data_IF_710829613566
#
_entry.id   IF_710829613566
#
_cell.length_a   1.000
_cell.length_b   1.000
_cell.length_c   1.000
_cell.angle_alpha   90.00
_cell.angle_beta   90.00
_cell.angle_gamma   90.00
#
_symmetry.space_group_name_H-M   'P 1'
#
loop_
_entity.id
_entity.type
_entity.pdbx_description
1 polymer ?
#
# COMPACT_ATOMS: atom_id res chain seq x y z
N UNK A 1 -0.58 -6.46 -19.24
CA UNK A 1 -2.27 -6.26 -18.34
C UNK A 1 -2.11 -5.12 -17.99
N UNK A 2 -3.20 -4.68 -18.00
CA UNK A 2 -3.87 -3.78 -17.36
C UNK A 2 -4.99 -3.92 -16.31
N UNK A 3 -4.76 -4.06 -15.18
CA UNK A 3 -5.46 -3.96 -14.38
C UNK A 3 -6.37 -2.93 -14.20
N UNK A 4 -7.45 -2.96 -15.20
CA UNK A 4 -8.28 -1.46 -15.06
C UNK A 4 -9.20 -1.47 -13.76
N UNK A 5 -8.47 -0.72 -12.78
CA UNK A 5 -9.16 -0.31 -11.64
C UNK A 5 -10.44 -0.07 -11.92
N UNK A 6 -11.48 -0.48 -12.28
CA UNK A 6 -13.10 -0.01 -12.42
C UNK A 6 -13.39 1.19 -11.23
N UNK A 7 -14.01 2.01 -11.65
CA UNK A 7 -14.28 3.37 -10.88
C UNK A 7 -15.27 2.68 -9.68
N UNK A 8 -14.79 2.59 -8.65
CA UNK A 8 -16.07 1.68 -7.74
C UNK A 8 -16.78 3.42 -7.61
N UNK A 9 -17.86 3.10 -7.57
CA UNK A 9 -18.64 4.20 -6.81
C UNK A 9 -19.00 3.67 -5.60
N UNK A 10 -18.27 4.52 -4.60
CA UNK A 10 -19.03 4.06 -3.30
C UNK A 10 -19.49 4.70 -3.05
N UNK A 11 -20.86 4.77 -2.68
CA UNK A 11 -21.80 6.10 -1.83
C UNK A 11 -22.01 5.83 -0.81
N UNK A 12 -21.17 6.48 0.30
CA UNK A 12 -21.05 6.25 1.81
C UNK A 12 -22.58 6.96 1.96
N UNK A 13 -23.30 5.88 3.05
CA UNK A 13 -24.43 5.86 3.64
C UNK A 13 -23.44 6.73 4.96
N UNK A 14 -23.36 8.37 5.49
CA UNK A 14 -23.23 8.72 6.50
C UNK A 14 -23.44 10.18 6.06
N UNK A 15 -24.77 10.99 6.19
CA UNK A 15 -25.22 12.21 6.40
C UNK A 15 -26.57 12.06 6.65
N UNK A 16 -27.04 12.25 8.02
CA UNK A 16 -28.02 12.16 8.21
C UNK A 16 -28.54 12.73 9.46
N UNK A 17 -27.32 14.29 9.62
CA UNK A 17 -27.81 14.70 10.85
C UNK A 17 -29.26 15.48 10.75
N UNK A 18 -30.11 14.59 11.82
CA UNK A 18 -31.30 15.11 11.93
C UNK A 18 -31.15 16.57 12.99
N UNK A 19 -31.35 17.65 12.42
CA UNK A 19 -31.35 19.00 13.33
C UNK A 19 -32.89 19.28 13.51
N UNK A 20 -33.83 18.97 14.51
CA UNK A 20 -34.81 18.66 14.86
C UNK A 20 -35.36 19.34 16.71
N UNK A 21 -35.50 20.82 16.34
CA UNK A 21 -35.68 21.18 17.73
C UNK A 21 -37.47 21.68 17.80
N UNK A 22 -37.39 21.29 19.02
CA UNK A 22 -38.77 21.03 19.49
C UNK A 22 -39.56 22.68 19.72
N UNK A 23 -41.22 22.27 19.08
CA UNK A 23 -41.79 22.81 20.52
C UNK A 23 -43.59 22.08 19.89
N UNK A 24 -44.15 21.59 20.83
CA UNK A 24 -45.28 20.86 21.17
C UNK A 24 -46.93 21.10 20.96
N UNK A 25 -47.92 19.96 20.80
CA UNK A 25 -48.78 20.23 21.40
C UNK A 25 -49.28 18.80 21.69
N UNK A 26 -49.94 18.51 22.74
CA UNK A 26 -50.71 16.96 23.17
C UNK A 26 -52.40 16.38 22.89
N UNK A 27 -52.90 15.67 23.11
CA UNK A 27 -53.10 14.20 22.45
C UNK A 27 -54.07 13.82 21.75
N UNK A 28 -53.50 12.92 21.70
CA UNK A 28 -54.74 11.72 21.66
C UNK A 28 -54.99 10.15 21.45
N UNK A 29 -55.86 9.40 22.07
CA UNK A 29 -55.78 8.19 22.30
C UNK A 29 -55.66 7.29 20.78
N UNK A 30 -55.20 5.98 20.94
CA UNK A 30 -56.46 4.79 20.91
C UNK A 30 -55.12 3.76 20.87
N UNK A 31 -55.76 2.80 22.19
CA UNK A 31 -55.82 1.71 22.85
C UNK A 31 -55.38 1.04 21.09
N UNK A 32 -54.35 -0.08 20.73
CA UNK A 32 -54.34 -1.39 20.25
C UNK A 32 -53.15 -2.15 20.40
N UNK A 33 -53.98 -2.79 21.85
CA UNK A 33 -53.10 -4.44 22.06
C UNK A 33 -53.81 -5.22 21.07
N UNK A 34 -52.24 -5.53 20.02
CA UNK A 34 -52.34 -6.52 19.25
C UNK A 34 -50.61 -7.33 19.43
N UNK A 35 -51.14 -8.36 20.58
CA UNK A 35 -49.91 -9.34 21.35
C UNK A 35 -49.93 -10.03 20.08
N UNK A 36 -48.81 -9.55 19.54
CA UNK A 36 -48.50 -10.72 17.92
C UNK A 36 -47.16 -11.13 18.76
N UNK A 37 -46.79 -12.28 18.90
CA UNK A 37 -46.18 -12.94 19.61
C UNK A 37 -45.23 -13.48 18.38
N UNK A 38 -44.60 -12.76 17.57
CA UNK A 38 -42.97 -12.78 16.51
C UNK A 38 -42.01 -13.57 17.48
N UNK A 39 -42.43 -14.35 17.80
CA UNK A 39 -40.66 -15.32 18.14
C UNK A 39 -40.38 -14.74 16.77
N UNK A 40 -39.09 -13.99 16.97
CA UNK A 40 -37.84 -13.96 16.55
C UNK A 40 -37.10 -14.86 16.08
N UNK A 41 -37.56 -15.52 15.06
CA UNK A 41 -37.26 -16.94 14.29
C UNK A 41 -35.40 -16.44 14.48
N UNK A 42 -34.64 -16.66 15.27
CA UNK A 42 -33.45 -16.13 15.33
C UNK A 42 -32.44 -16.95 14.31
N UNK A 43 -32.14 -16.72 13.57
CA UNK A 43 -31.79 -17.49 12.30
C UNK A 43 -30.55 -18.16 12.60
N UNK A 44 -30.55 -19.48 13.02
CA UNK A 44 -28.74 -19.84 13.14
C UNK A 44 -27.96 -19.45 12.31
N UNK A 45 -27.02 -18.64 12.72
CA UNK A 45 -26.15 -17.86 11.91
C UNK A 45 -24.95 -19.39 11.52
N UNK A 46 -25.17 -19.33 10.21
CA UNK A 46 -24.30 -20.13 9.31
C UNK A 46 -22.75 -19.98 10.11
N UNK A 47 -22.48 -20.89 9.84
CA UNK A 47 -20.95 -20.83 10.53
C UNK A 47 -19.63 -20.29 9.44
N UNK A 48 -20.40 -20.22 8.17
CA UNK A 48 -19.61 -19.50 7.39
C UNK A 48 -19.64 -17.63 7.27
N UNK A 49 -20.86 -17.69 7.78
CA UNK A 49 -20.97 -16.62 7.80
C UNK A 49 -20.16 -16.26 9.06
N UNK A 50 -20.05 -16.62 10.15
CA UNK A 50 -19.20 -16.18 11.47
C UNK A 50 -17.43 -16.41 11.34
N UNK A 51 -17.25 -17.32 10.41
CA UNK A 51 -15.82 -16.89 9.74
C UNK A 51 -15.64 -15.39 9.44
N UNK A 52 -16.40 -15.47 8.22
CA UNK A 52 -16.29 -14.22 7.24
C UNK A 52 -16.49 -12.80 8.26
N UNK A 53 -17.33 -12.37 8.86
CA UNK A 53 -17.12 -11.39 9.77
C UNK A 53 -15.95 -11.50 11.12
N UNK A 54 -15.29 -12.60 11.30
CA UNK A 54 -13.89 -12.68 12.41
C UNK A 54 -13.12 -11.92 11.62
N UNK A 55 -12.87 -10.93 12.18
CA UNK A 55 -11.95 -10.08 11.40
C UNK A 55 -10.47 -10.68 11.77
N UNK A 56 -10.08 -11.76 12.34
CA UNK A 56 -8.86 -12.58 12.88
C UNK A 56 -9.00 -13.23 11.87
N UNK A 57 -9.98 -14.82 11.79
CA UNK A 57 -10.22 -15.36 11.02
C UNK A 57 -9.62 -14.84 9.69
N UNK A 58 -10.54 -13.90 9.25
CA UNK A 58 -10.63 -12.93 7.48
C UNK A 58 -8.70 -12.82 7.63
N UNK A 59 -8.30 -12.46 8.19
CA UNK A 59 -6.89 -11.84 8.45
C UNK A 59 -5.61 -12.87 7.60
N UNK A 60 -6.11 -14.14 8.96
CA UNK A 60 -5.36 -15.12 8.41
C UNK A 60 -6.21 -16.31 6.98
N UNK A 61 -6.87 -15.78 6.72
CA UNK A 61 -7.64 -16.21 4.91
C UNK A 61 -6.69 -15.20 4.32
N UNK A 62 -7.06 -14.09 4.34
CA UNK A 62 -6.08 -12.94 3.55
C UNK A 62 -4.41 -13.17 3.47
N UNK A 63 -3.86 -13.67 4.79
CA UNK A 63 -2.60 -13.90 4.83
C UNK A 63 -1.90 -15.54 3.94
N UNK A 64 -2.88 -16.44 3.93
CA UNK A 64 -2.65 -17.51 3.25
C UNK A 64 -2.95 -17.54 1.81
N UNK A 65 -4.22 -16.47 1.37
CA UNK A 65 -4.09 -16.01 0.19
C UNK A 65 -2.60 -15.27 -0.51
N UNK A 66 -2.30 -14.44 0.29
CA UNK A 66 -1.44 -13.68 0.29
C UNK A 66 -0.11 -14.36 -0.16
N UNK A 67 0.35 -15.08 1.03
CA UNK A 67 1.75 -16.01 0.86
C UNK A 67 1.99 -17.34 0.53
N UNK A 68 0.78 -17.82 -0.05
CA UNK A 68 0.60 -19.63 -0.40
C UNK A 68 1.01 -19.61 -1.96
N UNK A 69 0.94 -18.39 -2.86
CA UNK A 69 1.63 -18.62 -4.17
C UNK A 69 2.91 -17.57 -4.23
N UNK A 70 3.62 -17.51 -3.18
CA UNK A 70 5.00 -17.12 -2.90
C UNK A 70 5.90 -18.29 -3.04
N UNK A 71 5.50 -19.61 -2.72
CA UNK A 71 6.31 -20.96 -2.24
C UNK A 71 6.75 -22.01 -3.77
N UNK A 72 5.36 -21.70 -4.92
CA UNK A 72 5.71 -22.21 -5.84
C UNK A 72 6.58 -21.31 -7.24
N UNK A 73 7.69 -21.97 -7.65
CA UNK A 73 8.62 -21.70 -7.77
C UNK A 73 8.46 -20.07 -8.91
N UNK A 74 9.48 -19.53 -8.49
CA UNK A 74 9.93 -18.04 -9.09
C UNK A 74 9.68 -17.81 -10.25
N UNK A 75 8.38 -18.18 -11.00
CA UNK A 75 8.61 -17.47 -12.65
C UNK A 75 8.31 -15.95 -12.47
N UNK A 76 8.78 -15.49 -13.90
CA UNK A 76 9.21 -14.12 -13.49
C UNK A 76 7.76 -13.13 -13.64
N UNK A 77 6.53 -13.34 -12.90
CA UNK A 77 5.38 -12.81 -12.91
C UNK A 77 4.38 -13.26 -11.58
N UNK A 78 5.11 -12.73 -10.82
CA UNK A 78 4.79 -12.99 -8.82
C UNK A 78 3.46 -12.07 -8.86
N UNK A 79 2.02 -12.76 -9.54
CA UNK A 79 0.81 -11.96 -9.07
C UNK A 79 -0.15 -13.08 -9.23
N UNK A 80 -0.07 -14.16 -8.89
CA UNK A 80 -1.18 -15.41 -8.57
C UNK A 80 -1.89 -14.92 -7.59
N UNK A 81 -1.22 -14.56 -6.04
CA UNK A 81 -1.82 -14.42 -4.67
C UNK A 81 -2.97 -12.84 -4.95
N UNK A 82 -2.72 -11.55 -5.85
CA UNK A 82 -3.02 -10.08 -6.03
C UNK A 82 -4.94 -10.45 -6.58
N UNK A 83 -4.86 -11.98 -7.54
CA UNK A 83 -6.13 -11.84 -8.07
C UNK A 83 -7.14 -12.55 -7.12
N UNK A 84 -6.49 -13.48 -6.43
CA UNK A 84 -7.48 -14.06 -5.02
C UNK A 84 -8.23 -12.99 -4.04
N UNK A 85 -7.06 -12.10 -3.93
CA UNK A 85 -6.90 -11.17 -2.64
C UNK A 85 -8.26 -9.92 -3.53
N UNK A 86 -8.14 -9.48 -4.37
CA UNK A 86 -8.96 -8.66 -5.64
C UNK A 86 -10.16 -9.42 -5.49
N UNK A 87 -10.38 -10.58 -5.99
CA UNK A 87 -11.73 -11.30 -6.03
C UNK A 87 -12.83 -11.37 -4.65
N UNK A 88 -11.56 -11.55 -3.82
CA UNK A 88 -12.11 -11.77 -1.73
C UNK A 88 -12.84 -10.16 -1.50
N UNK A 89 -12.33 -8.97 -1.91
CA UNK A 89 -12.44 -7.41 -1.98
C UNK A 89 -13.55 -7.29 -2.79
N UNK A 90 -13.81 -8.13 -3.61
CA UNK A 90 -15.11 -7.58 -4.48
C UNK A 90 -16.48 -8.62 -4.13
N UNK A 91 -16.19 -9.72 -3.18
CA UNK A 91 -17.43 -10.01 -2.79
C UNK A 91 -18.15 -9.69 -1.74
N UNK A 92 -18.02 -8.83 -0.91
CA UNK A 92 -18.64 -8.32 0.02
C UNK A 92 -17.85 -7.63 0.75
N UNK A 93 -18.82 -6.07 1.26
CA UNK A 93 -17.94 -5.20 2.40
C UNK A 93 -17.51 -5.66 3.39
N UNK A 94 -17.74 -6.66 4.12
CA UNK A 94 -17.16 -7.11 5.40
C UNK A 94 -15.73 -7.47 4.89
N UNK A 95 -15.67 -8.38 3.64
CA UNK A 95 -14.33 -8.92 3.47
C UNK A 95 -13.24 -7.69 2.53
N UNK A 96 -14.03 -6.79 2.25
CA UNK A 96 -13.28 -5.61 1.35
C UNK A 96 -12.59 -4.78 1.95
N UNK A 97 -12.47 -4.39 3.10
CA UNK A 97 -11.18 -3.62 3.85
C UNK A 97 -9.97 -4.45 4.34
N UNK A 98 -10.52 -6.17 5.00
CA UNK A 98 -9.20 -6.61 5.36
C UNK A 98 -8.87 -6.91 4.21
N UNK A 99 -9.23 -7.17 2.34
CA UNK A 99 -8.63 -7.84 1.27
C UNK A 99 -7.66 -7.17 0.73
N UNK A 100 -8.63 -5.94 1.30
CA UNK A 100 -7.66 -4.71 0.63
C UNK A 100 -6.07 -4.09 1.78
N UNK A 101 -6.64 -4.01 3.00
CA UNK A 101 -5.58 -4.01 3.51
C UNK A 101 -4.20 -4.76 3.76
N UNK A 102 -4.56 -6.16 2.91
CA UNK A 102 -3.62 -7.35 2.47
C UNK A 102 -2.82 -6.71 1.08
N UNK A 103 -3.59 -6.63 -0.16
CA UNK A 103 -3.43 -5.73 -1.18
C UNK A 103 -2.65 -4.90 -1.48
N UNK A 104 -2.36 -3.85 -0.56
CA UNK A 104 -2.26 -2.66 -0.77
C UNK A 104 -0.63 -2.33 0.54
N UNK A 105 -0.95 -3.92 0.92
CA UNK A 105 0.63 -3.80 2.59
C UNK A 105 0.84 -3.18 1.92
N UNK A 106 2.00 -4.81 0.89
CA UNK A 106 3.58 -4.36 0.26
C UNK A 106 3.14 -4.10 -1.81
N UNK A 107 3.85 -2.72 -1.95
CA UNK A 107 3.81 -2.56 -3.46
C UNK A 107 4.98 -2.64 -3.78
N UNK A 108 5.06 -2.98 -5.43
CA UNK A 108 6.51 -2.66 -5.93
C UNK A 108 6.14 -1.72 -6.89
N UNK A 109 6.68 -0.33 -6.81
CA UNK A 109 6.96 0.53 -7.22
C UNK A 109 5.50 1.57 -7.14
N UNK A 110 5.33 3.06 -7.58
CA UNK A 110 4.47 3.50 -7.29
C UNK A 110 2.79 3.60 -8.32
N UNK A 111 3.44 3.04 -9.51
CA UNK A 111 2.41 2.40 -10.85
C UNK A 111 1.15 2.29 -10.35
N UNK A 112 0.61 1.31 -9.20
CA UNK A 112 -0.35 1.17 -8.55
C UNK A 112 -1.36 1.95 -8.13
N UNK A 113 -0.75 2.85 -7.38
CA UNK A 113 -1.30 4.24 -6.62
C UNK A 113 -1.17 5.30 -7.44
N UNK A 114 -0.32 5.55 -8.52
CA UNK A 114 -0.80 6.43 -9.82
C UNK A 114 -1.58 6.43 -10.38
N UNK A 115 -2.08 4.65 -10.28
CA UNK A 115 -3.19 4.65 -11.45
C UNK A 115 -4.46 5.19 -11.07
N UNK A 116 -4.74 5.49 -9.69
CA UNK A 116 -5.69 5.93 -8.97
C UNK A 116 -6.43 7.60 -9.70
N UNK A 117 -5.29 8.35 -10.31
CA UNK A 117 -5.31 9.04 -11.14
C UNK A 117 -5.31 9.02 -12.60
N UNK A 118 -6.02 10.04 -13.22
CA UNK A 118 -6.51 10.20 -15.07
C UNK A 118 -5.59 10.48 -15.60
N UNK A 119 -5.03 9.46 -16.26
CA UNK A 119 -4.52 9.60 -17.52
C UNK A 119 -4.30 11.06 -18.09
N UNK A 120 -3.35 12.04 -18.21
CA UNK A 120 -3.55 12.73 -19.25
C UNK A 120 -2.84 12.01 -20.22
N UNK A 121 -3.91 11.22 -20.96
CA UNK A 121 -2.74 10.60 -22.91
C UNK A 121 -2.35 11.50 -23.57
N UNK A 122 -1.49 11.88 -23.57
CA UNK A 122 -0.86 12.19 -24.75
C UNK A 122 -0.81 10.82 -25.94
N UNK A 123 -2.31 10.27 -26.84
CA UNK A 123 -2.15 9.08 -27.44
C UNK A 123 -0.95 8.83 -28.04
N UNK A 124 -0.19 9.73 -28.84
CA UNK A 124 1.03 9.84 -29.47
C UNK A 124 2.33 9.69 -29.21
N UNK A 125 2.95 9.86 -27.64
CA UNK A 125 3.78 10.04 -27.34
C UNK A 125 4.19 9.39 -26.35
N UNK A 126 5.72 8.27 -26.58
CA UNK A 126 6.40 7.36 -25.51
C UNK A 126 6.74 8.36 -24.49
N UNK A 127 6.27 9.73 -24.22
CA UNK A 127 6.38 10.61 -23.32
C UNK A 127 5.66 10.09 -21.64
N UNK A 128 6.57 10.34 -20.69
CA UNK A 128 6.70 10.00 -19.21
C UNK A 128 5.11 10.23 -18.83
N UNK A 129 4.50 9.36 -17.78
CA UNK A 129 3.33 9.94 -17.36
C UNK A 129 3.26 11.11 -16.68
N UNK A 130 2.58 11.86 -16.82
CA UNK A 130 2.72 13.11 -16.47
C UNK A 130 1.18 13.47 -15.55
N UNK A 131 1.12 13.96 -14.03
CA UNK A 131 -0.40 13.92 -13.98
C UNK A 131 -1.10 15.51 -14.41
N UNK A 132 -2.49 15.18 -14.49
CA UNK A 132 -3.54 16.34 -15.13
C UNK A 132 -3.19 17.45 -14.14
N UNK A 133 -3.58 18.79 -14.41
CA UNK A 133 -3.14 20.39 -13.36
C UNK A 133 -4.68 20.15 -12.53
N UNK A 134 -6.03 19.27 -12.75
CA UNK A 134 -6.50 19.24 -11.92
C UNK A 134 -7.55 18.18 -11.87
N UNK A 135 -7.14 17.74 -10.65
CA UNK A 135 -7.33 16.39 -9.83
C UNK A 135 -8.39 16.70 -8.70
N UNK A 136 -9.49 15.86 -9.18
CA UNK A 136 -10.85 15.95 -7.86
C UNK A 136 -10.79 15.13 -6.81
N UNK A 137 -11.40 16.32 -5.47
CA UNK A 137 -11.34 16.30 -4.11
C UNK A 137 -11.54 14.64 -4.09
N UNK A 138 -12.25 13.96 -4.93
CA UNK A 138 -12.67 11.89 -4.44
C UNK A 138 -11.72 11.50 -4.99
N UNK A 139 -10.98 12.32 -5.96
CA UNK A 139 -9.35 11.37 -6.74
C UNK A 139 -8.58 11.65 -5.48
N UNK A 140 -8.24 12.37 -5.31
CA UNK A 140 -7.10 12.70 -3.75
C UNK A 140 -8.25 11.55 -2.25
N UNK A 141 -8.88 11.99 -2.07
CA UNK A 141 -9.66 10.84 -1.19
C UNK A 141 -9.14 9.60 -1.11
N UNK A 142 -9.38 9.23 -2.95
CA UNK A 142 -9.37 7.61 -3.22
C UNK A 142 -7.60 7.57 -2.93
N UNK A 143 -7.32 8.41 -3.28
CA UNK A 143 -5.01 8.46 -2.83
C UNK A 143 -5.09 8.02 -1.38
N UNK A 144 -5.58 9.02 -0.66
CA UNK A 144 -5.06 8.79 0.42
C UNK A 144 -5.94 7.53 1.35
N UNK A 145 -7.15 7.37 1.10
CA UNK A 145 -7.34 5.89 1.83
C UNK A 145 -6.57 4.66 1.14
N UNK A 146 -5.81 4.52 0.16
CA UNK A 146 -4.75 3.36 -0.67
C UNK A 146 -3.73 3.63 0.14
N UNK A 147 -3.02 4.84 0.08
CA UNK A 147 -1.67 5.63 0.38
C UNK A 147 -1.54 5.24 1.90
N UNK A 148 -2.75 5.26 2.43
CA UNK A 148 -2.87 4.63 4.14
C UNK A 148 -2.96 3.53 4.90
N UNK A 149 -3.07 2.55 3.57
CA UNK A 149 -2.85 1.32 3.60
C UNK A 149 -1.74 0.52 3.77
N UNK A 150 -0.62 1.31 2.95
CA UNK A 150 0.73 0.51 2.11
C UNK A 150 1.66 0.93 3.63
N UNK A 151 2.34 -0.13 3.81
CA UNK A 151 3.37 -0.01 4.74
C UNK A 151 4.60 -0.83 4.57
N UNK A 152 5.30 -1.05 3.71
CA UNK A 152 6.02 -1.61 2.35
C UNK A 152 6.16 -1.16 1.21
N UNK A 153 7.02 -0.70 1.10
CA UNK A 153 7.23 -0.18 -0.50
C UNK A 153 9.00 -0.68 -1.51
N UNK A 154 8.53 -1.10 -2.56
CA UNK A 154 10.09 -1.55 -3.03
C UNK A 154 9.83 -0.75 -4.23
N UNK A 155 10.98 0.29 -4.13
CA UNK A 155 11.19 1.03 -5.29
C UNK A 155 12.73 0.67 -6.28
N UNK A 156 12.80 -0.01 -7.11
CA UNK A 156 14.26 -0.28 -8.27
C UNK A 156 14.33 0.35 -8.62
N UNK A 157 15.17 0.08 -10.31
CA UNK A 157 15.66 1.13 -11.38
C UNK A 157 14.85 1.10 -12.18
N UNK A 158 13.75 -0.17 -12.15
CA UNK A 158 12.41 0.29 -13.29
C UNK A 158 11.54 1.20 -12.80
N UNK A 159 11.24 1.45 -11.86
CA UNK A 159 10.08 2.02 -11.48
C UNK A 159 10.64 3.44 -11.25
N UNK A 160 11.45 3.94 -11.55
CA UNK A 160 12.47 5.19 -11.22
C UNK A 160 12.10 5.28 -13.27
N UNK A 161 12.33 4.96 -13.98
CA UNK A 161 12.09 5.28 -15.47
C UNK A 161 10.69 5.41 -15.81
N UNK A 162 9.72 4.52 -15.24
CA UNK A 162 8.67 4.86 -15.45
C UNK A 162 7.47 6.26 -15.04
N UNK A 163 7.80 6.74 -14.55
CA UNK A 163 7.18 8.34 -13.98
C UNK A 163 8.36 10.02 -13.93
N UNK A 164 7.49 10.39 -14.42
CA UNK A 164 8.06 11.80 -14.52
C UNK A 164 8.72 11.97 -13.10
N UNK A 165 9.80 13.13 -12.90
CA UNK A 165 10.05 13.67 -11.98
C UNK A 165 9.11 14.93 -11.42
N UNK A 166 7.66 15.30 -11.94
CA UNK A 166 7.10 16.30 -11.81
C UNK A 166 5.73 15.38 -11.15
N UNK A 167 5.73 14.16 -11.52
CA UNK A 167 4.63 13.59 -10.32
C UNK A 167 4.84 13.66 -8.99
N UNK A 168 6.15 13.28 -8.52
CA UNK A 168 6.66 13.79 -7.42
C UNK A 168 6.31 14.92 -6.47
N UNK A 169 7.16 16.00 -7.49
CA UNK A 169 6.90 17.34 -6.83
C UNK A 169 5.19 17.90 -6.44
N UNK A 170 4.06 17.66 -7.73
CA UNK A 170 2.97 17.62 -7.45
C UNK A 170 2.15 16.60 -6.22
N UNK A 171 2.55 15.81 -5.73
CA UNK A 171 2.36 14.86 -5.02
C UNK A 171 2.90 15.67 -3.33
N UNK A 172 4.19 16.18 -3.58
CA UNK A 172 4.96 16.88 -2.24
C UNK A 172 3.84 18.20 -2.22
N UNK A 173 3.34 19.08 -3.12
CA UNK A 173 2.47 20.18 -3.07
C UNK A 173 1.02 19.90 -1.87
N UNK A 174 0.52 18.73 -2.07
CA UNK A 174 -0.41 18.13 -1.10
C UNK A 174 -0.10 17.23 0.00
N UNK A 175 0.77 16.70 -0.04
CA UNK A 175 0.52 15.76 1.48
C UNK A 175 2.42 16.16 1.77
N UNK A 176 2.29 16.20 2.81
CA UNK A 176 3.51 16.01 3.42
C UNK A 176 4.10 14.45 3.67
N UNK A 177 3.27 13.45 4.25
CA UNK A 177 4.38 12.26 3.96
C UNK A 177 3.24 11.33 3.14
N UNK A 178 3.79 11.15 2.11
CA UNK A 178 3.20 10.48 1.16
C UNK A 178 2.46 9.41 1.48
N UNK A 179 3.14 8.43 2.36
CA UNK A 179 2.80 7.35 2.60
C UNK A 179 2.47 7.01 4.28
N UNK A 180 1.58 7.89 5.10
CA UNK A 180 1.74 7.97 6.25
C UNK A 180 1.96 6.86 7.18
N UNK A 181 1.39 5.29 6.87
CA UNK A 181 2.02 4.53 7.50
C UNK A 181 2.63 3.33 6.77
N UNK A 182 3.57 3.89 6.20
CA UNK A 182 4.94 3.67 5.45
C UNK A 182 5.53 2.94 6.75
N UNK A 183 6.20 1.46 6.80
CA UNK A 183 7.45 0.66 8.19
C UNK A 183 8.65 0.38 7.12
N UNK A 184 8.23 -0.01 5.78
CA UNK A 184 9.22 -0.23 5.16
C UNK A 184 9.75 0.04 4.15
N UNK A 185 11.22 0.43 3.55
CA UNK A 185 11.14 1.21 2.67
C UNK A 185 12.48 0.51 1.99
N UNK A 186 12.26 -0.36 0.39
CA UNK A 186 13.27 -0.90 -0.05
C UNK A 186 13.52 -0.21 -1.58
N UNK A 187 14.90 0.09 -1.32
CA UNK A 187 15.08 1.34 -2.67
C UNK A 187 16.36 0.87 -3.31
N UNK A 188 16.24 0.89 -4.58
CA UNK A 188 17.71 0.68 -5.40
C UNK A 188 18.70 1.84 -5.13
N UNK A 189 19.66 1.78 -5.05
CA UNK A 189 20.27 2.81 -5.03
C UNK A 189 20.45 4.06 -6.20
N UNK A 190 19.86 3.89 -7.36
CA UNK A 190 19.45 4.39 -8.42
C UNK A 190 18.13 5.17 -8.01
N UNK A 191 17.80 4.98 -7.08
CA UNK A 191 16.46 5.68 -6.63
C UNK A 191 16.38 6.53 -5.07
N UNK A 192 17.78 5.76 -4.54
CA UNK A 192 18.30 6.59 -3.19
C UNK A 192 18.50 7.52 -3.26
N UNK A 193 19.34 8.17 -4.89
CA UNK A 193 20.05 9.17 -5.10
C UNK A 193 18.98 10.09 -5.84
N UNK A 194 17.69 9.73 -5.97
CA UNK A 194 16.59 10.80 -6.06
C UNK A 194 16.28 11.65 -5.13
N UNK A 195 15.92 12.98 -5.13
CA UNK A 195 15.63 13.70 -3.93
C UNK A 195 14.07 13.50 -3.57
N UNK A 196 13.53 13.04 -4.60
CA UNK A 196 11.92 12.65 -4.45
C UNK A 196 11.83 11.47 -3.20
N UNK A 197 13.10 10.31 -3.11
CA UNK A 197 13.22 9.46 -1.66
C UNK A 197 12.94 9.88 -0.30
N UNK A 198 12.42 11.52 -0.45
CA UNK A 198 12.58 12.06 0.66
C UNK A 198 11.18 12.40 1.05
N UNK A 199 10.42 12.22 0.28
CA UNK A 199 9.01 12.12 0.47
C UNK A 199 8.39 10.80 1.49
N UNK A 200 9.07 9.45 1.10
CA UNK A 200 8.34 8.36 1.56
C UNK A 200 9.61 8.03 3.37
N UNK A 201 10.38 9.15 3.27
CA UNK A 201 11.17 9.03 4.68
C UNK A 201 10.59 10.17 5.52
N UNK A 202 9.79 11.06 4.61
CA UNK A 202 8.59 11.81 6.15
C UNK A 202 7.87 11.12 6.23
N UNK A 203 7.47 9.70 6.39
CA UNK A 203 6.63 8.90 7.06
C UNK A 203 6.84 8.76 8.03
N UNK A 204 6.19 9.03 9.41
CA UNK A 204 6.22 8.51 10.79
C UNK A 204 6.35 7.64 11.29
N UNK A 205 6.20 6.50 10.52
CA UNK A 205 5.59 5.21 11.27
C UNK A 205 6.87 4.27 10.36
N UNK A 206 8.11 4.42 10.01
CA UNK A 206 9.32 4.50 9.41
C UNK A 206 9.70 3.36 10.37
N UNK A 207 10.56 2.37 10.02
CA UNK A 207 11.64 1.51 11.13
C UNK A 207 12.19 0.94 9.71
N UNK A 208 12.37 0.78 8.57
CA UNK A 208 13.48 0.06 7.92
C UNK A 208 13.46 0.13 6.72
N UNK A 209 14.59 1.00 6.31
CA UNK A 209 15.19 1.39 5.43
C UNK A 209 16.34 -0.13 4.23
N UNK A 210 16.12 -0.45 3.64
CA UNK A 210 16.75 -1.52 2.53
C UNK A 210 16.80 -0.48 1.46
N UNK A 211 18.21 -0.46 1.08
CA UNK A 211 19.29 -0.25 0.22
C UNK A 211 20.24 -1.75 -0.54
N UNK A 212 19.27 -1.55 -2.09
CA UNK A 212 20.01 -2.55 -2.53
C UNK A 212 20.83 -1.91 -3.87
N UNK A 213 21.86 -3.02 -4.62
CA UNK A 213 22.71 -2.28 -5.38
C UNK A 213 22.55 -2.91 -6.38
N UNK A 214 22.35 -2.81 -7.94
CA UNK A 214 22.59 -3.40 -8.86
C UNK A 214 23.37 -3.96 -9.45
N UNK A 215 24.85 -2.90 -8.83
CA UNK A 215 26.40 -3.16 -9.18
C UNK A 215 27.14 -2.97 -8.40
N UNK A 216 28.42 -3.38 -7.89
CA UNK A 216 29.61 -3.30 -7.19
C UNK A 216 30.18 -1.84 -7.18
N UNK A 217 29.90 -1.12 -8.02
CA UNK A 217 30.42 0.48 -8.71
C UNK A 217 29.70 1.09 -8.17
N UNK A 218 28.43 1.02 -7.60
CA UNK A 218 27.49 2.57 -6.84
C UNK A 218 27.42 2.62 -4.97
N UNK A 219 28.94 1.49 -4.63
CA UNK A 219 28.53 1.59 -3.00
C UNK A 219 29.10 3.62 -2.77
N UNK A 220 29.67 3.91 -3.64
CA UNK A 220 30.43 5.59 -3.65
C UNK A 220 28.74 6.65 -3.41
N UNK A 221 27.76 6.20 -3.91
CA UNK A 221 26.69 6.80 -3.90
C UNK A 221 25.70 6.23 -3.20
N UNK A 222 25.78 5.70 -2.24
CA UNK A 222 25.06 4.83 -1.13
C UNK A 222 25.66 5.89 0.16
N UNK A 223 26.64 6.40 0.07
CA UNK A 223 26.83 7.16 1.06
C UNK A 223 26.63 8.00 1.18
N UNK A 224 26.09 8.96 0.35
CA UNK A 224 25.39 9.86 0.47
C UNK A 224 23.72 10.04 1.38
N UNK A 225 23.32 9.35 0.40
CA UNK A 225 21.92 8.39 0.98
C UNK A 225 21.70 7.97 2.23
N UNK A 226 22.71 7.08 2.63
CA UNK A 226 22.58 6.80 3.93
C UNK A 226 22.88 8.66 4.50
N UNK A 227 23.83 8.53 4.52
CA UNK A 227 24.15 10.07 5.53
C UNK A 227 22.98 11.22 5.33
N UNK A 228 22.13 11.27 4.39
CA UNK A 228 21.00 11.98 4.15
C UNK A 228 20.06 10.92 5.42
N UNK A 229 20.05 9.79 5.11
CA UNK A 229 18.72 8.91 5.57
C UNK A 229 19.07 9.07 7.32
N UNK A 230 20.50 8.73 7.83
CA UNK A 230 20.86 9.33 9.29
C UNK A 230 20.38 10.53 10.03
N UNK A 231 20.62 11.30 8.71
CA UNK A 231 20.29 13.08 9.42
C UNK A 231 18.68 12.99 9.87
N UNK A 232 18.09 12.27 8.75
CA UNK A 232 16.34 12.66 8.69
C UNK A 232 15.59 11.75 9.53
N UNK A 233 16.56 11.12 9.69
CA UNK A 233 16.05 9.90 11.12
C UNK A 233 17.03 8.96 11.28
N UNK A 234 17.14 9.35 12.76
CA UNK A 234 18.13 8.58 13.63
C UNK A 234 17.80 7.61 13.85
N UNK A 235 16.36 7.04 13.88
CA UNK A 235 16.09 5.97 14.86
C UNK A 235 15.92 4.88 13.53
N UNK A 236 16.35 5.03 12.70
CA UNK A 236 15.87 4.62 11.19
C UNK A 236 16.76 3.02 11.46
N UNK A 237 16.33 1.57 11.30
CA UNK A 237 17.07 0.58 11.05
C UNK A 237 17.11 0.30 9.67
N UNK A 238 18.84 1.21 9.23
CA UNK A 238 19.49 0.80 7.94
C UNK A 238 20.24 -0.47 7.29
N UNK A 239 19.42 -1.32 6.52
CA UNK A 239 20.11 -2.48 5.89
C UNK A 239 20.62 -2.51 4.77
N UNK A 240 21.76 -2.59 4.60
CA UNK A 240 22.81 -2.55 3.07
C UNK A 240 22.37 -4.47 2.80
N UNK A 241 21.75 -4.50 1.59
CA UNK A 241 22.02 -5.97 1.24
C UNK A 241 22.78 -5.91 -0.62
N UNK A 242 24.05 -6.55 -0.38
CA UNK A 242 24.10 -6.51 -1.95
C UNK A 242 24.09 -7.09 -2.79
N UNK A 243 24.37 -6.81 -4.01
CA UNK A 243 23.84 -7.37 -5.13
C UNK A 243 24.03 -8.78 -4.89
N UNK A 244 23.02 -10.20 -5.05
CA UNK A 244 23.59 -11.31 -5.19
C UNK A 244 24.80 -11.09 -6.43
N UNK A 245 25.64 -11.67 -6.51
CA UNK A 245 26.98 -11.96 -7.13
C UNK A 245 26.43 -13.06 -8.00
N UNK A 246 26.19 -13.35 -9.04
CA UNK A 246 25.75 -14.06 -9.81
C UNK A 246 26.95 -15.10 -10.03
N UNK A 247 26.80 -15.98 -9.19
CA UNK A 247 28.09 -16.88 -9.17
C UNK A 247 28.07 -17.76 -10.79
N UNK A 248 28.96 -17.55 -11.41
CA UNK A 248 29.63 -17.71 -12.15
C UNK A 248 29.59 -19.60 -12.22
N UNK A 249 28.95 -20.09 -12.61
CA UNK A 249 29.12 -21.50 -12.44
C UNK A 249 30.67 -22.24 -12.84
N UNK A 250 31.21 -21.48 -12.05
CA UNK A 250 32.88 -22.57 -11.99
C UNK A 250 32.90 -22.49 -10.55
N UNK A 251 33.21 -23.89 -10.47
CA UNK A 251 33.46 -24.09 -9.13
C UNK A 251 34.20 -23.15 -7.80
N UNK A 252 33.11 -22.63 -6.58
CA UNK A 252 33.47 -22.16 -5.59
C UNK A 252 32.48 -22.41 -4.42
N UNK A 253 32.68 -23.81 -3.92
CA UNK A 253 31.99 -24.51 -3.03
C UNK A 253 32.39 -23.97 -1.23
N UNK A 254 32.02 -22.87 -1.56
CA UNK A 254 32.36 -21.97 0.18
C UNK A 254 31.90 -20.28 0.05
N UNK A 255 31.35 -19.78 -0.25
CA UNK A 255 30.92 -18.78 0.09
C UNK A 255 29.58 -18.30 0.54
N UNK A 256 29.31 -18.31 2.23
CA UNK A 256 28.69 -18.07 2.55
C UNK A 256 28.21 -16.23 3.00
N UNK A 257 27.73 -15.32 2.43
CA UNK A 257 27.98 -14.05 3.01
C UNK A 257 27.39 -14.07 4.19
N UNK A 258 28.14 -12.76 4.43
CA UNK A 258 27.90 -12.26 6.05
C UNK A 258 26.75 -10.91 5.42
N UNK A 259 25.70 -11.64 6.80
CA UNK A 259 24.80 -10.06 6.13
C UNK A 259 25.21 -9.14 7.27
N UNK A 260 25.85 -7.90 6.69
CA UNK A 260 26.50 -6.67 7.59
C UNK A 260 25.04 -5.68 8.23
N UNK A 261 24.62 -6.33 9.32
CA UNK A 261 23.90 -4.96 9.68
C UNK A 261 24.84 -4.23 10.62
N UNK A 262 24.42 -3.01 9.63
CA UNK A 262 25.97 -1.90 10.14
C UNK A 262 24.91 -0.90 11.08
N UNK A 263 24.95 -0.71 12.39
CA UNK A 263 24.55 0.51 13.04
C UNK A 263 25.11 1.62 13.02
N UNK A 264 23.85 2.93 12.47
CA UNK A 264 24.36 4.42 12.37
C UNK A 264 25.52 4.43 13.52
N UNK A 265 25.78 4.24 14.15
CA UNK A 265 27.08 4.70 15.13
C UNK A 265 28.60 4.28 14.72
N UNK A 266 28.10 3.29 13.88
CA UNK A 266 29.55 2.45 12.84
C UNK A 266 30.34 3.18 11.34
N UNK A 267 29.65 4.32 11.17
CA UNK A 267 29.52 4.70 9.79
C UNK A 267 30.44 6.11 10.11
N UNK A 268 29.94 6.61 11.45
CA UNK A 268 30.86 8.02 11.76
C UNK A 268 31.98 8.00 12.05
#
# INVERSE_FOLDING_TARGET
>A
MHVVFWPFHFSHPADTVLSQNHSGSIPRTNTNTNDSSHQSMETASSPTKDVLYNPDLLSIICWFLCRELSISKPTFNGRFGTKSLCALALTCHATCDTALNYLWDDIRGMKPLLSIFPRALSPTSNLPWILPDAISDKTWARFDLYSSRIRSINLDAHSRTLHSPTIFLRLAEKQEALLPKLQKLTVDVAFAADPFVLLFLSSPLLDEVKITFSSDSEADMASIFIWTVGRKAPGLRLSIVPHPRRASARNCRSCASPRTNISFQQLL
#
